data_IF_683438954845
#
_entry.id   IF_683438954845
#
_cell.length_a   1.000
_cell.length_b   1.000
_cell.length_c   1.000
_cell.angle_alpha   90.00
_cell.angle_beta   90.00
_cell.angle_gamma   90.00
#
_symmetry.space_group_name_H-M   'P 1'
#
loop_
_entity.id
_entity.type
_entity.pdbx_description
1 polymer ?
#
# COMPACT_ATOMS: atom_id res chain seq x y z
N UNK A 1 29.69 -62.04 30.08
CA UNK A 1 28.83 -60.75 30.53
C UNK A 1 28.74 -59.61 29.20
N UNK A 2 27.47 -59.33 29.22
CA UNK A 2 27.05 -58.69 27.76
C UNK A 2 25.30 -58.09 28.20
N UNK A 3 24.90 -57.24 29.30
CA UNK A 3 23.57 -57.15 29.14
C UNK A 3 23.34 -56.60 27.96
N UNK A 4 22.17 -56.68 27.01
CA UNK A 4 21.56 -55.88 26.12
C UNK A 4 21.20 -55.09 26.21
N UNK A 5 21.72 -53.80 26.21
CA UNK A 5 20.68 -52.62 26.11
C UNK A 5 19.20 -52.95 25.33
N UNK A 6 18.12 -52.86 25.91
CA UNK A 6 16.77 -52.94 25.18
C UNK A 6 16.90 -51.33 24.82
N UNK A 7 16.59 -51.26 23.36
CA UNK A 7 15.67 -50.20 22.60
C UNK A 7 14.36 -50.19 22.57
N UNK A 8 14.23 -49.14 23.90
CA UNK A 8 12.63 -49.00 24.21
C UNK A 8 12.14 -48.42 22.64
N UNK A 9 11.41 -49.33 22.20
CA UNK A 9 10.94 -48.22 20.64
C UNK A 9 9.82 -47.48 21.31
N UNK A 10 9.48 -46.37 20.52
CA UNK A 10 8.23 -45.47 21.25
C UNK A 10 6.56 -46.48 20.76
N UNK A 11 5.68 -46.10 21.79
CA UNK A 11 4.40 -47.04 21.58
C UNK A 11 3.70 -46.17 20.77
N UNK A 12 2.65 -46.82 19.90
CA UNK A 12 1.72 -46.42 19.22
C UNK A 12 0.97 -45.10 20.07
N UNK A 13 0.44 -45.68 21.03
CA UNK A 13 -0.27 -44.76 21.95
C UNK A 13 0.20 -43.72 22.51
N UNK A 14 1.48 -43.93 22.70
CA UNK A 14 2.10 -41.95 22.70
C UNK A 14 2.69 -41.78 21.73
N UNK A 15 2.38 -41.89 20.26
CA UNK A 15 2.31 -41.29 19.34
C UNK A 15 1.11 -41.00 19.26
N UNK A 16 0.09 -41.28 19.28
CA UNK A 16 -1.61 -41.01 18.90
C UNK A 16 -1.60 -39.70 20.35
N UNK A 17 -1.62 -39.91 21.24
CA UNK A 17 -1.49 -38.64 22.11
C UNK A 17 -0.97 -37.43 22.19
N UNK A 18 0.39 -37.21 21.14
CA UNK A 18 1.06 -36.16 21.08
C UNK A 18 0.15 -35.63 19.80
N UNK A 19 -0.01 -35.98 18.33
CA UNK A 19 -0.82 -35.57 17.62
C UNK A 19 -1.89 -35.17 18.07
N UNK A 20 -2.79 -36.16 19.20
CA UNK A 20 -4.65 -35.45 19.39
C UNK A 20 -3.48 -33.77 20.03
N UNK A 21 -3.00 -33.80 20.86
CA UNK A 21 -2.43 -32.94 21.74
C UNK A 21 -1.96 -31.79 20.64
N UNK A 22 -1.23 -31.97 19.80
CA UNK A 22 -0.99 -31.17 18.96
C UNK A 22 -1.87 -30.40 18.04
N UNK A 23 -3.46 -31.65 17.30
CA UNK A 23 -4.23 -30.89 16.75
C UNK A 23 -5.21 -30.05 17.48
N UNK A 24 -5.23 -29.94 19.02
CA UNK A 24 -6.30 -29.57 19.68
C UNK A 24 -5.42 -28.17 19.39
N UNK A 25 -4.21 -28.14 19.75
CA UNK A 25 -3.30 -26.67 20.10
C UNK A 25 -3.71 -26.38 18.55
N UNK A 26 -3.47 -26.60 17.47
CA UNK A 26 -3.01 -26.05 15.94
C UNK A 26 -4.46 -25.67 15.58
N UNK A 27 -5.64 -26.55 16.44
CA UNK A 27 -7.13 -26.04 15.59
C UNK A 27 -7.19 -24.26 16.44
N UNK A 28 -7.15 -24.35 17.27
CA UNK A 28 -7.61 -22.38 18.11
C UNK A 28 -6.35 -21.72 17.61
N UNK A 29 -5.09 -22.30 17.46
CA UNK A 29 -3.78 -21.32 17.01
C UNK A 29 -4.04 -20.77 15.71
N UNK A 30 -4.21 -22.09 14.42
CA UNK A 30 -4.33 -21.42 12.90
C UNK A 30 -5.17 -20.11 12.61
N UNK A 31 -6.84 -20.17 13.37
CA UNK A 31 -7.59 -19.13 12.98
C UNK A 31 -6.68 -17.88 13.65
N UNK A 32 -6.04 -17.35 14.64
CA UNK A 32 -5.80 -16.33 15.52
C UNK A 32 -4.31 -15.91 14.66
N UNK A 33 -3.94 -16.69 14.25
CA UNK A 33 -2.53 -16.56 13.01
C UNK A 33 -3.07 -16.21 11.68
N UNK A 34 -4.08 -16.57 11.61
CA UNK A 34 -4.30 -16.32 10.18
C UNK A 34 -4.87 -14.84 9.98
N UNK A 35 -5.76 -14.09 11.45
CA UNK A 35 -6.06 -12.56 11.33
C UNK A 35 -5.43 -11.86 11.92
N UNK A 36 -3.98 -12.10 12.68
CA UNK A 36 -3.02 -11.15 12.88
C UNK A 36 -2.31 -11.14 11.73
N UNK A 37 -1.64 -12.24 10.88
CA UNK A 37 -1.21 -11.71 9.89
C UNK A 37 -1.69 -10.87 9.04
N UNK A 38 -2.95 -10.79 8.63
CA UNK A 38 -4.17 -9.92 7.68
C UNK A 38 -3.98 -8.57 8.51
N UNK A 39 -4.27 -8.35 9.77
CA UNK A 39 -3.38 -7.24 10.52
C UNK A 39 -2.61 -6.64 10.50
N UNK A 40 -1.47 -7.52 10.42
CA UNK A 40 -0.21 -7.31 9.73
C UNK A 40 0.51 -6.32 8.66
N UNK A 41 -0.57 -7.04 7.39
CA UNK A 41 -0.68 -6.70 5.98
C UNK A 41 -1.13 -5.48 6.09
N UNK A 42 -2.12 -5.16 6.61
CA UNK A 42 -3.31 -3.84 6.81
C UNK A 42 -2.69 -2.74 7.17
N UNK A 43 -1.83 -2.93 8.73
CA UNK A 43 -1.31 -1.77 8.91
C UNK A 43 0.08 -1.84 8.41
N UNK A 44 0.63 -2.37 7.99
CA UNK A 44 1.91 -2.01 7.12
C UNK A 44 1.53 -1.32 5.54
N UNK A 45 0.57 -1.94 5.05
CA UNK A 45 -0.34 -0.76 4.13
C UNK A 45 -0.76 0.71 4.12
N UNK A 46 -1.07 0.51 5.52
CA UNK A 46 -1.62 1.56 6.01
C UNK A 46 -0.30 3.21 6.03
N UNK A 47 0.88 2.29 6.63
CA UNK A 47 1.86 2.75 6.79
C UNK A 47 2.59 3.41 5.50
N UNK A 48 2.83 2.60 4.10
CA UNK A 48 3.28 2.78 3.20
C UNK A 48 2.34 4.00 2.27
N UNK A 49 1.03 3.98 2.74
CA UNK A 49 0.18 4.89 2.34
C UNK A 49 0.45 6.23 2.81
N UNK A 50 0.01 5.93 4.22
CA UNK A 50 0.99 7.69 5.12
C UNK A 50 2.30 8.32 4.76
N UNK A 51 3.51 7.65 4.35
CA UNK A 51 4.65 7.44 3.48
C UNK A 51 4.30 7.94 1.69
N UNK A 52 3.68 7.64 1.24
CA UNK A 52 2.76 8.59 -0.25
C UNK A 52 2.51 9.47 -0.01
N UNK A 53 1.82 9.42 0.67
CA UNK A 53 0.70 10.89 1.39
C UNK A 53 1.72 11.84 1.68
N UNK A 54 2.44 11.86 2.61
CA UNK A 54 3.86 12.60 2.89
C UNK A 54 4.40 13.08 1.96
N UNK A 55 5.23 11.99 1.14
CA UNK A 55 6.07 12.78 0.12
C UNK A 55 4.98 13.45 -1.33
N UNK A 56 4.16 12.78 -1.32
CA UNK A 56 3.60 13.72 -2.33
C UNK A 56 3.19 15.34 -2.06
N UNK A 57 2.69 15.16 -0.27
CA UNK A 57 2.62 16.48 0.17
C UNK A 57 3.86 17.66 0.22
N UNK A 58 4.93 16.77 0.48
CA UNK A 58 6.15 17.38 0.54
C UNK A 58 6.68 17.53 -0.93
N UNK A 59 6.38 17.70 -2.25
CA UNK A 59 6.16 17.37 -3.54
C UNK A 59 5.42 18.86 -3.59
N UNK A 60 4.95 18.96 -3.47
CA UNK A 60 3.70 19.71 -3.37
C UNK A 60 4.39 21.43 -2.81
N UNK A 61 4.69 21.26 -1.82
CA UNK A 61 4.90 22.03 -0.88
C UNK A 61 6.72 22.58 -1.80
N UNK A 62 7.17 21.75 -1.74
CA UNK A 62 8.79 21.81 -2.56
C UNK A 62 8.01 22.84 -3.93
N UNK A 63 7.30 22.55 -4.84
CA UNK A 63 6.93 23.23 -6.05
C UNK A 63 6.43 24.37 -5.60
N UNK A 64 5.27 24.64 -4.56
CA UNK A 64 4.95 26.48 -4.25
C UNK A 64 6.08 27.16 -3.54
N UNK A 65 7.19 26.38 -2.95
CA UNK A 65 8.62 27.58 -2.87
C UNK A 65 9.15 27.72 -4.36
N UNK A 66 8.94 26.60 -5.05
CA UNK A 66 9.54 26.96 -5.86
C UNK A 66 8.92 27.98 -6.87
N UNK A 67 7.45 28.74 -6.30
CA UNK A 67 6.77 29.27 -7.38
C UNK A 67 6.12 29.32 -8.48
N UNK A 68 6.30 27.69 -8.73
CA UNK A 68 5.30 26.46 -9.27
C UNK A 68 4.63 25.80 -8.78
N UNK A 69 3.58 26.65 -7.97
CA UNK A 69 2.91 25.57 -7.13
C UNK A 69 1.98 25.18 -8.01
N UNK A 70 0.91 24.30 -7.19
CA UNK A 70 -0.39 23.43 -7.91
C UNK A 70 -1.79 24.47 -8.25
N UNK A 71 -2.06 24.39 -8.94
CA UNK A 71 -3.40 25.50 -9.07
C UNK A 71 -4.50 24.54 -9.92
N UNK A 72 -4.45 23.36 -9.92
CA UNK A 72 -5.53 22.13 -10.73
C UNK A 72 -6.33 22.31 -9.51
N UNK A 73 -7.45 21.31 -9.98
CA UNK A 73 -8.41 21.38 -9.18
C UNK A 73 -8.91 19.85 -8.69
N UNK A 74 -9.76 19.43 -8.34
CA UNK A 74 -9.97 18.12 -7.56
C UNK A 74 -9.12 17.13 -8.72
N UNK A 75 -7.91 15.94 -8.56
CA UNK A 75 -7.57 14.59 -9.64
C UNK A 75 -7.00 13.29 -8.45
N UNK A 76 -7.12 12.63 -9.02
CA UNK A 76 -6.81 11.05 -9.03
C UNK A 76 -5.28 10.73 -9.65
N UNK A 77 -4.14 11.27 -8.88
CA UNK A 77 -2.87 10.45 -9.68
C UNK A 77 -2.51 9.34 -9.45
N UNK A 78 -2.65 8.06 -10.59
CA UNK A 78 -2.03 6.93 -10.42
C UNK A 78 -0.66 6.58 -10.59
N UNK A 79 0.18 6.31 -9.88
CA UNK A 79 1.14 5.70 -9.92
C UNK A 79 1.15 4.09 -9.77
N UNK A 80 2.05 3.45 -10.70
CA UNK A 80 2.61 2.19 -10.95
C UNK A 80 3.68 1.38 -11.03
N UNK A 81 4.31 0.81 -9.68
CA UNK A 81 5.59 0.42 -9.67
C UNK A 81 5.45 -0.98 -10.05
N UNK A 82 6.17 -1.47 -11.09
CA UNK A 82 6.08 -2.91 -11.35
C UNK A 82 7.65 -3.22 -11.87
N UNK A 83 8.04 -4.22 -11.14
CA UNK A 83 9.56 -4.54 -10.71
C UNK A 83 10.61 -2.91 -10.73
N UNK A 84 10.47 -2.46 -9.77
CA UNK A 84 11.00 -0.83 -9.63
C UNK A 84 10.86 0.23 -10.67
N UNK A 85 10.03 -0.22 -11.81
CA UNK A 85 9.83 0.41 -12.89
C UNK A 85 8.40 1.21 -12.43
N UNK A 86 8.37 2.62 -12.14
CA UNK A 86 7.57 3.40 -12.04
C UNK A 86 6.74 4.27 -13.02
N UNK A 87 5.35 3.89 -13.24
CA UNK A 87 4.53 5.15 -14.01
C UNK A 87 3.59 5.70 -13.77
N UNK A 88 3.16 6.91 -14.09
CA UNK A 88 1.81 7.58 -13.54
C UNK A 88 0.78 7.88 -14.94
N UNK A 89 0.07 7.61 -14.30
CA UNK A 89 -1.31 8.55 -15.33
C UNK A 89 -2.19 9.53 -14.37
N UNK A 90 -2.70 10.51 -15.04
CA UNK A 90 -3.20 11.48 -14.01
C UNK A 90 -2.30 12.63 -14.34
N UNK A 91 -2.52 14.12 -14.07
CA UNK A 91 -2.20 15.17 -14.45
C UNK A 91 -1.82 16.19 -15.97
N UNK A 92 -1.51 17.42 -15.58
CA UNK A 92 -1.20 18.10 -17.41
C UNK A 92 -0.19 19.42 -16.58
N UNK A 93 0.13 20.16 -17.75
CA UNK A 93 1.12 21.00 -17.46
C UNK A 93 0.06 21.92 -16.97
N UNK A 94 -0.76 22.33 -17.12
CA UNK A 94 -2.39 23.66 -16.85
C UNK A 94 -2.42 23.65 -15.35
N UNK A 95 -1.89 22.44 -14.33
CA UNK A 95 -2.09 22.26 -13.49
C UNK A 95 -1.17 22.94 -12.11
N UNK A 96 0.06 23.82 -12.68
CA UNK A 96 1.06 24.35 -12.59
C UNK A 96 0.95 25.83 -12.60
N UNK A 97 1.19 26.44 -11.72
CA UNK A 97 1.27 28.29 -12.03
C UNK A 97 2.18 28.91 -12.91
N UNK A 98 2.84 28.11 -13.44
CA UNK A 98 4.07 28.77 -14.24
C UNK A 98 3.47 27.91 -15.37
N UNK A 99 2.81 27.28 -15.76
CA UNK A 99 2.01 26.28 -16.69
C UNK A 99 3.47 25.63 -17.16
N UNK A 100 4.07 25.49 -16.39
CA UNK A 100 5.25 23.80 -17.39
C UNK A 100 4.62 22.50 -16.55
N UNK A 101 5.29 21.42 -17.10
CA UNK A 101 4.94 20.08 -16.69
C UNK A 101 5.82 19.84 -15.31
N UNK A 102 4.98 19.44 -14.63
CA UNK A 102 5.44 19.01 -12.70
C UNK A 102 5.16 17.55 -12.40
N UNK A 103 4.03 17.15 -13.54
CA UNK A 103 3.91 15.70 -13.09
C UNK A 103 4.91 14.57 -13.63
N UNK A 104 4.92 14.50 -14.89
CA UNK A 104 6.56 14.01 -15.67
C UNK A 104 6.67 14.64 -16.94
N UNK A 105 7.50 14.44 -17.75
CA UNK A 105 7.84 14.39 -18.80
C UNK A 105 8.27 12.83 -19.73
N UNK A 106 8.60 11.49 -19.30
CA UNK A 106 9.38 10.71 -19.44
C UNK A 106 8.13 9.37 -18.84
N UNK A 107 8.05 8.22 -19.50
CA UNK A 107 6.86 7.43 -19.24
C UNK A 107 7.20 6.54 -18.46
N UNK A 108 8.55 6.40 -18.08
CA UNK A 108 8.13 5.80 -17.11
C UNK A 108 9.73 6.10 -16.06
N UNK A 109 10.10 5.51 -14.82
CA UNK A 109 11.50 6.10 -14.17
C UNK A 109 11.93 5.18 -13.28
N UNK A 110 12.67 4.68 -13.11
CA UNK A 110 13.57 3.17 -12.09
C UNK A 110 14.82 4.17 -11.24
N UNK A 111 14.85 4.24 -10.27
CA UNK A 111 15.67 4.48 -9.31
C UNK A 111 16.46 3.40 -8.65
N UNK A 112 18.11 3.10 -8.65
CA UNK A 112 18.73 4.39 -8.85
C UNK A 112 18.94 4.86 -10.19
N UNK A 113 18.60 3.93 -11.39
CA UNK A 113 19.71 3.62 -12.45
C UNK A 113 18.66 4.52 -13.44
N UNK A 114 17.40 5.33 -13.05
CA UNK A 114 17.56 6.44 -14.12
C UNK A 114 16.42 7.35 -13.28
N UNK A 115 16.54 8.26 -13.25
CA UNK A 115 15.55 9.04 -12.14
C UNK A 115 15.87 10.47 -12.62
N UNK A 116 15.59 11.07 -13.70
CA UNK A 116 15.47 12.10 -14.65
C UNK A 116 14.71 13.47 -14.00
N UNK A 117 14.99 14.64 -13.91
CA UNK A 117 14.52 16.04 -12.99
C UNK A 117 13.77 15.46 -11.98
N UNK A 118 14.21 15.04 -11.36
CA UNK A 118 13.72 14.30 -9.63
C UNK A 118 13.27 15.33 -8.53
N UNK A 119 14.01 16.72 -9.09
CA UNK A 119 14.07 17.73 -8.32
C UNK A 119 12.38 18.84 -8.96
N UNK A 120 11.73 18.09 -9.58
CA UNK A 120 10.62 18.91 -10.51
C UNK A 120 9.93 17.87 -11.14
N UNK A 121 9.62 16.70 -10.58
CA UNK A 121 8.70 15.96 -11.58
C UNK A 121 8.39 14.82 -10.33
N UNK A 122 7.02 14.64 -10.68
CA UNK A 122 6.54 13.85 -9.04
C UNK A 122 6.70 12.69 -9.37
N UNK A 123 6.76 12.49 -10.29
CA UNK A 123 7.18 10.77 -11.10
C UNK A 123 8.40 10.52 -10.55
N UNK A 124 9.37 11.20 -10.93
CA UNK A 124 10.52 10.95 -10.71
C UNK A 124 11.00 11.36 -8.62
N UNK A 125 10.42 11.85 -8.14
CA UNK A 125 10.40 11.98 -6.86
C UNK A 125 10.11 11.21 -6.58
N UNK A 126 8.89 10.54 -6.28
CA UNK A 126 8.16 9.52 -5.90
C UNK A 126 8.90 7.96 -6.03
N UNK A 127 9.34 7.80 -7.36
CA UNK A 127 10.28 6.94 -7.74
C UNK A 127 11.61 7.19 -6.82
N UNK A 128 12.35 7.77 -6.73
CA UNK A 128 13.62 8.37 -5.84
C UNK A 128 13.47 8.33 -4.05
N UNK A 129 12.01 9.18 -3.91
CA UNK A 129 12.27 8.74 -2.06
C UNK A 129 11.22 6.85 -1.90
N UNK A 130 10.74 6.39 -2.62
CA UNK A 130 9.90 5.11 -2.33
C UNK A 130 10.30 4.10 -2.90
N UNK A 131 12.04 4.07 -3.83
CA UNK A 131 12.33 3.46 -4.46
C UNK A 131 12.67 2.12 -3.79
N UNK A 132 12.61 1.58 -2.47
CA UNK A 132 12.42 0.00 -1.81
C UNK A 132 11.09 -0.41 -2.49
N UNK A 133 10.03 0.24 -2.72
CA UNK A 133 8.84 -0.38 -3.44
C UNK A 133 9.06 -0.99 -4.94
N UNK A 134 8.97 -2.08 -5.06
CA UNK A 134 9.25 -2.95 -6.44
C UNK A 134 7.84 -3.08 -6.64
N UNK A 135 6.77 -3.67 -6.39
CA UNK A 135 5.56 -3.76 -6.88
C UNK A 135 4.45 -3.26 -6.27
N UNK A 136 3.77 -2.08 -6.58
CA UNK A 136 2.95 -1.83 -6.45
C UNK A 136 1.47 -0.47 -7.06
N UNK A 137 0.67 -0.54 -6.55
CA UNK A 137 -0.72 0.37 -7.37
C UNK A 137 -1.21 1.22 -6.40
N UNK A 138 -0.72 2.33 -6.75
CA UNK A 138 -0.67 3.41 -5.73
C UNK A 138 -2.31 4.69 -6.54
N UNK A 139 -2.85 5.28 -6.01
CA UNK A 139 -3.91 6.29 -5.97
C UNK A 139 -3.56 7.37 -4.82
N UNK A 140 -3.30 8.73 -5.37
CA UNK A 140 -2.92 10.08 -4.74
C UNK A 140 -4.27 10.67 -5.49
N UNK A 141 -4.64 11.51 -3.99
CA UNK A 141 -5.97 12.40 -4.27
C UNK A 141 -5.60 13.25 -3.72
N UNK A 142 -6.04 14.63 -4.62
CA UNK A 142 -5.84 15.64 -4.50
C UNK A 142 -7.54 16.40 -4.11
N UNK A 143 -7.81 17.16 -3.22
CA UNK A 143 -8.73 17.84 -3.23
C UNK A 143 -8.87 19.17 -4.03
N UNK A 144 -10.41 19.35 -4.09
CA UNK A 144 -10.60 21.08 -4.98
C UNK A 144 -9.77 21.75 -4.43
N UNK A 145 -9.21 22.17 -2.92
CA UNK A 145 -8.34 23.24 -2.64
C UNK A 145 -6.84 23.26 -3.13
N UNK A 146 -5.97 21.83 -3.82
CA UNK A 146 -4.96 21.39 -4.18
C UNK A 146 -4.24 20.96 -2.99
N UNK A 147 -4.61 20.52 -1.77
CA UNK A 147 -4.02 19.57 -1.11
C UNK A 147 -4.14 18.04 -1.23
N UNK A 148 -3.29 17.18 -0.58
CA UNK A 148 -3.24 15.70 -1.06
C UNK A 148 -4.56 15.21 0.13
N UNK A 149 -5.48 15.25 -0.16
CA UNK A 149 -6.47 14.51 0.51
C UNK A 149 -6.65 12.75 0.96
N UNK A 150 -5.81 12.07 0.92
CA UNK A 150 -5.32 10.73 0.73
C UNK A 150 -4.65 9.96 0.09
N UNK A 151 -4.07 9.04 -0.25
CA UNK A 151 -3.16 8.02 -0.46
C UNK A 151 -4.00 6.56 -0.60
N UNK A 152 -4.03 5.98 -1.48
CA UNK A 152 -4.17 4.51 -1.33
C UNK A 152 -3.17 3.80 -2.24
N UNK A 153 -3.21 2.23 -1.54
CA UNK A 153 -1.67 1.49 -2.13
C UNK A 153 -2.44 0.34 -1.67
N UNK A 154 -2.20 -0.82 -2.82
CA UNK A 154 -2.27 -1.89 -3.05
C UNK A 154 -0.57 -2.71 -2.83
N UNK A 155 -0.02 -3.15 -1.94
CA UNK A 155 0.95 -3.44 -2.14
C UNK A 155 1.49 -4.81 -2.93
N UNK A 156 2.89 -4.83 -3.13
CA UNK A 156 3.16 -6.77 -4.03
C UNK A 156 2.05 -6.38 -5.26
N UNK A 157 2.06 -5.34 -5.55
CA UNK A 157 0.96 -5.95 -7.07
C UNK A 157 1.17 -4.63 -7.74
N UNK A 158 1.50 -4.76 -9.15
CA UNK A 158 1.10 -3.60 -9.32
C UNK A 158 -0.44 -3.58 -10.58
N UNK A 159 -1.53 -4.37 -9.83
CA UNK A 159 -3.05 -4.32 -10.35
C UNK A 159 -3.40 -3.36 -8.98
N UNK A 160 -4.73 -2.69 -9.87
CA UNK A 160 -5.52 -1.78 -8.73
C UNK A 160 -6.62 -2.69 -8.39
N UNK A 161 -6.62 -2.72 -7.45
CA UNK A 161 -7.96 -3.85 -6.56
C UNK A 161 -9.34 -3.29 -6.94
N UNK A 162 -10.07 -4.26 -6.84
CA UNK A 162 -11.70 -4.54 -6.72
C UNK A 162 -12.38 -3.38 -6.21
N UNK A 163 -12.06 -2.07 -5.77
CA UNK A 163 -12.08 -1.01 -4.94
C UNK A 163 -11.08 -0.33 -4.54
N UNK A 164 -11.32 0.55 -4.77
CA UNK A 164 -10.35 1.92 -4.40
C UNK A 164 -11.23 3.00 -3.92
N UNK A 165 -11.00 3.53 -2.18
CA UNK A 165 -11.32 4.77 -1.94
C UNK A 165 -11.34 5.78 -3.00
N UNK A 166 -12.18 6.96 -2.90
CA UNK A 166 -12.02 8.53 -3.75
C UNK A 166 -11.76 9.68 -2.73
N UNK A 167 -11.96 10.71 -3.28
CA UNK A 167 -11.44 12.39 -2.36
C UNK A 167 -12.71 11.45 -1.55
N UNK A 168 -13.75 11.41 -1.57
CA UNK A 168 -14.98 11.95 -0.71
C UNK A 168 -14.64 10.90 0.21
N UNK A 169 -14.29 9.28 0.02
CA UNK A 169 -14.31 8.52 1.13
C UNK A 169 -13.28 8.74 2.26
N UNK A 170 -12.35 9.73 1.53
CA UNK A 170 -10.99 10.57 2.14
C UNK A 170 -11.61 11.24 3.12
N UNK A 171 -12.34 12.52 2.85
CA UNK A 171 -13.25 13.61 3.45
C UNK A 171 -14.05 13.15 4.48
N UNK A 172 -14.94 12.06 4.24
CA UNK A 172 -15.63 11.16 5.66
C UNK A 172 -15.07 10.30 6.48
N UNK A 173 -14.09 9.46 5.80
CA UNK A 173 -12.81 8.69 6.53
C UNK A 173 -13.54 7.75 6.94
N UNK A 174 -14.50 6.97 5.60
CA UNK A 174 -14.99 5.97 5.82
C UNK A 174 -14.94 5.31 4.31
N UNK A 175 -15.07 4.11 4.06
CA UNK A 175 -15.13 3.25 2.27
C UNK A 175 -15.34 1.91 2.88
N UNK A 176 -16.83 1.52 1.97
CA UNK A 176 -16.70 0.34 2.30
C UNK A 176 -16.17 -0.87 1.50
N UNK A 177 -14.96 -0.68 0.87
CA UNK A 177 -14.02 -1.54 0.57
C UNK A 177 -14.01 -2.36 -0.32
N UNK A 178 -15.24 -2.17 -0.99
CA UNK A 178 -16.30 -3.10 -1.81
C UNK A 178 -17.07 -4.45 -1.10
N UNK A 179 -17.50 -3.76 -0.02
CA UNK A 179 -18.67 -4.33 0.30
C UNK A 179 -18.13 -5.44 1.48
N UNK A 180 -16.56 -4.93 1.74
CA UNK A 180 -16.23 -6.16 2.77
C UNK A 180 -16.23 -6.25 3.95
N UNK A 181 -16.07 -7.29 5.03
CA UNK A 181 -16.50 -7.03 6.21
C UNK A 181 -16.01 -6.52 6.82
N UNK A 182 -14.16 -6.55 6.40
CA UNK A 182 -13.23 -5.83 7.19
C UNK A 182 -12.34 -4.30 6.54
N UNK A 183 -11.99 -3.56 6.63
CA UNK A 183 -11.49 -2.64 6.29
C UNK A 183 -10.03 -2.99 5.83
N UNK A 184 -9.62 -2.40 5.29
CA UNK A 184 -8.57 -2.75 4.52
C UNK A 184 -8.55 -3.53 3.07
N UNK A 185 -9.35 -4.90 3.42
CA UNK A 185 -9.55 -6.09 2.71
C UNK A 185 -10.81 -5.93 1.30
N UNK A 186 -10.20 -6.03 0.31
CA UNK A 186 -11.34 -6.11 -0.72
C UNK A 186 -12.13 -7.69 -0.50
N UNK A 187 -12.90 -7.83 -1.36
CA UNK A 187 -13.44 -9.06 -1.53
C UNK A 187 -12.55 -10.12 -2.57
N UNK A 188 -11.84 -9.46 -3.66
CA UNK A 188 -10.98 -9.99 -4.51
C UNK A 188 -9.41 -10.06 -3.44
N UNK A 189 -9.06 -10.15 -2.04
CA UNK A 189 -8.38 -10.83 -1.57
C UNK A 189 -6.97 -9.58 -1.20
N UNK A 190 -6.92 -8.33 -1.82
CA UNK A 190 -6.73 -7.39 -1.96
C UNK A 190 -5.99 -6.76 -0.59
N UNK A 191 -5.03 -6.40 -0.48
CA UNK A 191 -4.81 -5.69 0.74
C UNK A 191 -4.83 -4.19 0.52
N UNK A 192 -5.69 -3.14 0.77
CA UNK A 192 -5.84 -1.58 0.58
C UNK A 192 -5.12 -0.95 1.76
N UNK A 193 -3.88 -0.63 1.67
CA UNK A 193 -3.45 0.53 2.41
C UNK A 193 -3.97 1.97 2.66
N UNK A 194 -4.38 3.00 3.60
CA UNK A 194 -5.06 3.95 3.50
C UNK A 194 -4.36 5.00 3.81
N UNK A 195 -4.51 6.32 3.99
CA UNK A 195 -3.99 7.14 4.57
C UNK A 195 -4.35 8.90 4.24
N UNK A 196 -5.75 8.90 5.14
CA UNK A 196 -5.70 9.07 6.68
C UNK A 196 -6.19 7.34 6.34
N UNK A 197 -6.17 6.80 7.50
CA UNK A 197 -6.57 5.15 7.49
C UNK A 197 -8.60 5.44 7.84
N UNK A 198 -8.69 4.47 6.84
CA UNK A 198 -10.77 5.02 6.28
C UNK A 198 -11.18 3.43 7.41
N UNK A 199 -12.37 3.69 7.71
CA UNK A 199 -12.88 2.65 8.40
C UNK A 199 -14.02 2.40 7.74
N UNK A 200 -14.51 0.92 8.09
CA UNK A 200 -16.24 0.51 7.34
C UNK A 200 -17.22 1.98 7.73
N UNK A 201 -18.21 2.02 7.04
CA UNK A 201 -19.25 2.70 7.46
C UNK A 201 -19.96 2.09 8.16
N UNK A 202 -21.07 3.23 9.21
CA UNK A 202 -21.33 2.83 10.11
C UNK A 202 -22.94 2.03 9.65
N UNK A 203 -23.34 0.92 9.77
CA UNK A 203 -24.58 0.04 9.77
C UNK A 203 -25.88 1.21 9.75
#
# INVERSE_FOLDING_TARGET
MKRAAADKGFTMVELVVVIVIIGVLAAVLVPTLLGAVADARIASGNQAAKEIKDRASEFLTQMDTKQCGYIGGEQTIVLVAEDGWWTMTGGNSGDWLDGAEHWTTVDRVQAPDYVPNKGSEFLSYMADTLHGMMNAYVEVHISENGKIAGAAVVMDTPQRADAMPGTEDFANGEFDFGGAQKAGITPGNFVVGTSPVLILPAD
#
